data_IF_453870173369
#
_entry.id   IF_453870173369
#
_cell.length_a   1.000
_cell.length_b   1.000
_cell.length_c   1.000
_cell.angle_alpha   90.00
_cell.angle_beta   90.00
_cell.angle_gamma   90.00
#
_symmetry.space_group_name_H-M   'P 1'
#
loop_
_entity.id
_entity.type
_entity.pdbx_description
1 polymer ?
#
# COMPACT_ATOMS: atom_id res chain seq x y z
N UNK A 1 -17.05 -27.32 -0.87
CA UNK A 1 -17.24 -25.98 -1.22
C UNK A 1 -17.86 -25.04 0.11
N UNK A 2 -17.27 -24.26 0.76
CA UNK A 2 -16.90 -23.49 2.02
C UNK A 2 -18.22 -22.66 1.82
N UNK A 3 -19.02 -22.83 2.55
CA UNK A 3 -20.15 -22.04 2.74
C UNK A 3 -19.93 -20.51 2.98
N UNK A 4 -19.77 -19.51 2.67
CA UNK A 4 -19.54 -18.37 3.23
C UNK A 4 -20.55 -17.84 3.74
N UNK A 5 -20.81 -18.26 5.14
CA UNK A 5 -21.81 -18.12 6.25
C UNK A 5 -21.92 -16.74 6.55
N UNK A 6 -21.00 -16.35 6.39
CA UNK A 6 -21.55 -14.45 6.70
C UNK A 6 -22.02 -13.38 5.35
N UNK A 7 -22.53 -12.16 5.90
CA UNK A 7 -22.20 -11.27 4.72
C UNK A 7 -20.58 -10.90 4.40
N UNK A 8 -20.14 -10.71 5.39
CA UNK A 8 -19.01 -9.75 5.76
C UNK A 8 -17.96 -10.84 5.05
N UNK A 9 -17.96 -12.36 4.87
CA UNK A 9 -17.44 -13.15 4.61
C UNK A 9 -17.61 -12.91 2.70
N UNK A 10 -18.31 -13.11 2.50
CA UNK A 10 -19.23 -12.98 0.84
C UNK A 10 -18.31 -11.73 -0.05
N UNK A 11 -18.78 -10.48 1.17
CA UNK A 11 -17.93 -9.18 0.25
C UNK A 11 -16.42 -8.88 0.58
N UNK A 12 -15.87 -9.93 1.60
CA UNK A 12 -14.30 -9.78 1.45
C UNK A 12 -13.82 -11.18 0.46
N UNK A 13 -14.62 -11.92 0.28
CA UNK A 13 -14.43 -12.84 -1.37
C UNK A 13 -14.63 -12.01 -2.44
N UNK A 14 -15.26 -11.46 -2.42
CA UNK A 14 -15.70 -10.82 -3.61
C UNK A 14 -14.70 -9.38 -4.20
N UNK A 15 -14.22 -8.82 -3.03
CA UNK A 15 -13.49 -8.03 -3.09
C UNK A 15 -11.96 -8.49 -3.36
N UNK A 16 -11.26 -9.87 -2.82
CA UNK A 16 -10.49 -10.75 -3.60
C UNK A 16 -10.82 -10.96 -4.89
N UNK A 17 -11.82 -11.68 -5.24
CA UNK A 17 -11.99 -11.32 -6.94
C UNK A 17 -11.71 -10.36 -7.86
N UNK A 18 -12.33 -9.16 -7.29
CA UNK A 18 -11.79 -8.19 -8.15
C UNK A 18 -10.86 -7.69 -8.00
N UNK A 19 -9.78 -7.40 -7.10
CA UNK A 19 -8.24 -8.20 -6.62
C UNK A 19 -7.47 -8.31 -7.95
N UNK A 20 -7.76 -9.68 -7.73
CA UNK A 20 -7.10 -10.91 -8.22
C UNK A 20 -7.59 -9.98 -10.20
N UNK A 21 -8.73 -9.65 -10.24
CA UNK A 21 -9.28 -10.03 -12.05
C UNK A 21 -8.43 -8.20 -12.29
N UNK A 22 -8.81 -7.56 -11.66
CA UNK A 22 -7.75 -6.48 -11.68
C UNK A 22 -6.21 -6.32 -12.20
N UNK A 23 -5.83 -7.30 -11.00
CA UNK A 23 -4.15 -7.78 -11.26
C UNK A 23 -4.10 -8.46 -12.24
N UNK A 24 -4.66 -9.28 -12.70
CA UNK A 24 -4.45 -10.27 -14.04
C UNK A 24 -4.81 -9.40 -15.25
N UNK A 25 -5.69 -8.19 -15.38
CA UNK A 25 -5.75 -7.55 -16.75
C UNK A 25 -5.04 -6.64 -16.40
N UNK A 26 -3.74 -6.27 -15.67
CA UNK A 26 -2.80 -5.31 -15.33
C UNK A 26 -1.78 -5.74 -16.13
N UNK A 27 -1.57 -7.35 -15.92
CA UNK A 27 -0.52 -7.83 -16.32
C UNK A 27 -0.51 -8.27 -17.70
N UNK A 28 -1.88 -8.42 -18.17
CA UNK A 28 -1.97 -8.81 -19.61
C UNK A 28 -1.75 -7.60 -20.10
N UNK A 29 -1.97 -6.11 -20.09
CA UNK A 29 -1.85 -4.92 -20.68
C UNK A 29 -0.49 -4.76 -21.07
N UNK A 30 -0.32 -5.02 -19.24
CA UNK A 30 1.98 -4.70 -19.52
C UNK A 30 2.34 -5.27 -19.47
N UNK A 31 2.32 -6.53 -20.14
CA UNK A 31 3.18 -7.49 -20.08
C UNK A 31 4.17 -8.06 -18.65
N UNK A 32 3.76 -7.20 -17.68
CA UNK A 32 4.57 -7.55 -16.29
C UNK A 32 3.68 -8.04 -14.99
N UNK A 33 4.42 -9.33 -14.97
CA UNK A 33 4.05 -10.42 -13.83
C UNK A 33 3.66 -9.89 -12.62
N UNK A 34 4.80 -8.45 -12.10
CA UNK A 34 4.77 -7.76 -10.86
C UNK A 34 4.36 -6.33 -10.70
N UNK A 35 3.68 -6.43 -12.04
CA UNK A 35 2.82 -4.95 -11.85
C UNK A 35 1.70 -5.25 -10.69
N UNK A 36 2.07 -3.99 -9.75
CA UNK A 36 1.07 -3.88 -8.72
C UNK A 36 0.04 -2.65 -9.03
N UNK A 37 -1.42 -2.77 -8.82
CA UNK A 37 -2.27 -1.18 -9.19
C UNK A 37 -2.00 -0.60 -7.74
N UNK A 38 -1.54 0.59 -8.43
CA UNK A 38 -1.68 1.60 -6.91
C UNK A 38 -2.74 2.65 -7.10
N UNK A 39 -3.75 2.79 -6.14
CA UNK A 39 -4.80 3.61 -6.29
C UNK A 39 -4.28 5.36 -5.63
N UNK A 40 -3.59 4.88 -5.18
CA UNK A 40 -2.78 6.58 -4.03
C UNK A 40 -2.09 7.46 -5.08
N UNK A 41 -1.20 6.88 -5.90
CA UNK A 41 -0.68 7.64 -7.07
C UNK A 41 -0.68 6.65 -8.53
N UNK A 42 -1.78 6.70 -8.21
CA UNK A 42 -2.34 5.99 -9.94
C UNK A 42 -1.78 6.65 -11.11
N UNK A 43 -2.19 8.00 -10.64
CA UNK A 43 -1.25 8.96 -11.92
C UNK A 43 0.33 8.89 -12.56
N UNK A 44 1.00 8.96 -11.42
CA UNK A 44 2.34 8.44 -11.41
C UNK A 44 2.74 6.98 -11.64
N UNK A 45 2.04 5.68 -10.74
CA UNK A 45 2.78 4.37 -11.13
C UNK A 45 1.90 3.96 -12.20
N UNK A 46 0.81 4.34 -12.68
CA UNK A 46 0.24 3.33 -13.64
C UNK A 46 0.16 4.06 -14.72
N UNK A 47 -0.56 5.82 -15.14
CA UNK A 47 -0.85 6.18 -15.96
C UNK A 47 0.24 6.66 -16.56
N UNK A 48 1.84 7.26 -15.92
CA UNK A 48 3.04 8.07 -16.68
C UNK A 48 3.84 6.69 -16.64
N UNK A 49 3.54 5.57 -15.77
CA UNK A 49 4.75 4.34 -15.70
C UNK A 49 4.42 3.92 -17.15
N UNK A 50 2.62 3.33 -17.23
CA UNK A 50 3.00 2.29 -17.56
C UNK A 50 1.81 2.55 -18.56
N UNK A 51 1.29 4.11 -19.18
CA UNK A 51 0.81 4.90 -20.36
C UNK A 51 -0.34 3.97 -20.37
N UNK A 52 -1.27 3.84 -19.18
CA UNK A 52 -2.24 3.09 -19.05
C UNK A 52 -3.58 3.37 -18.18
N UNK A 53 -4.80 4.02 -18.88
CA UNK A 53 -5.63 4.20 -18.32
C UNK A 53 -6.98 3.19 -17.65
N UNK A 54 -7.29 3.28 -16.68
CA UNK A 54 -8.88 2.55 -16.74
C UNK A 54 -10.12 3.23 -16.76
N UNK A 55 -10.71 2.26 -17.30
CA UNK A 55 -12.00 3.01 -18.31
C UNK A 55 -13.24 2.05 -17.89
N UNK A 56 -14.16 3.01 -17.14
CA UNK A 56 -15.85 2.18 -16.98
C UNK A 56 -15.76 1.51 -15.51
N UNK A 57 -15.13 2.42 -14.65
CA UNK A 57 -15.34 1.91 -13.52
C UNK A 57 -16.71 2.60 -13.21
N UNK A 58 -17.35 1.62 -12.09
CA UNK A 58 -18.93 1.47 -12.03
C UNK A 58 -18.98 1.75 -10.68
N UNK A 59 -18.10 1.92 -9.76
CA UNK A 59 -18.40 1.91 -8.10
C UNK A 59 -17.75 3.58 -7.81
N UNK A 60 -18.40 3.95 -7.04
CA UNK A 60 -18.69 5.22 -6.42
C UNK A 60 -17.65 6.16 -6.06
N UNK A 61 -16.75 5.37 -5.88
CA UNK A 61 -15.57 6.02 -4.59
C UNK A 61 -14.33 4.73 -5.45
N UNK A 62 -13.65 5.47 -5.97
CA UNK A 62 -12.17 5.22 -6.72
C UNK A 62 -11.44 4.74 -5.81
N UNK A 63 -10.77 3.54 -5.08
CA UNK A 63 -10.22 3.38 -3.50
C UNK A 63 -9.74 1.70 -4.23
N UNK A 64 -8.95 1.44 -3.29
CA UNK A 64 -8.54 -0.01 -3.38
C UNK A 64 -9.90 -1.09 -2.64
N UNK A 65 -10.18 -2.13 -3.54
CA UNK A 65 -11.26 -2.98 -2.94
C UNK A 65 -11.19 -3.26 -1.82
N UNK A 66 -10.17 -3.38 -0.88
CA UNK A 66 -10.28 -3.53 0.05
C UNK A 66 -10.87 -2.69 1.12
N UNK A 67 -10.48 -1.40 1.17
CA UNK A 67 -11.18 -0.08 1.36
C UNK A 67 -12.92 0.24 0.99
N UNK A 68 -13.09 -0.46 -0.04
CA UNK A 68 -14.62 -0.58 -0.39
C UNK A 68 -15.51 -0.88 0.54
N UNK A 69 -16.62 -0.42 0.60
CA UNK A 69 -17.89 -0.87 1.67
C UNK A 69 -18.33 -2.34 1.72
N UNK A 70 -18.54 -3.02 2.55
CA UNK A 70 -19.03 -4.65 2.61
C UNK A 70 -20.54 -4.12 1.89
N UNK A 71 -21.08 -3.39 1.02
CA UNK A 71 -22.26 -3.48 0.34
C UNK A 71 -21.77 -4.96 -0.95
N UNK A 72 -22.64 -5.98 -0.86
CA UNK A 72 -22.67 -6.85 -1.91
C UNK A 72 -23.07 -6.17 -3.10
N UNK A 73 -24.16 -5.30 -3.42
CA UNK A 73 -24.34 -5.15 -4.70
C UNK A 73 -23.89 -4.42 -5.51
N UNK A 74 -22.84 -2.87 -4.91
CA UNK A 74 -22.02 -2.52 -5.87
C UNK A 74 -20.81 -3.07 -5.70
N UNK A 75 -19.99 -4.37 -5.20
CA UNK A 75 -19.22 -5.11 -5.61
C UNK A 75 -19.40 -6.13 -6.48
N UNK A 76 -20.68 -6.93 -6.68
CA UNK A 76 -21.07 -7.89 -7.48
C UNK A 76 -21.19 -6.79 -8.93
N UNK A 77 -21.56 -5.81 -8.91
CA UNK A 77 -21.80 -4.41 -10.17
C UNK A 77 -20.39 -4.62 -10.47
N UNK A 78 -19.22 -4.29 -10.07
CA UNK A 78 -17.93 -4.35 -10.43
C UNK A 78 -17.49 -5.11 -10.51
N UNK A 79 -17.33 -6.41 -9.99
CA UNK A 79 -17.01 -7.78 -10.86
C UNK A 79 -17.35 -7.57 -12.06
N UNK A 80 -18.68 -7.75 -11.95
CA UNK A 80 -19.79 -8.06 -13.50
C UNK A 80 -18.94 -7.32 -14.36
N UNK A 81 -18.66 -6.14 -14.42
CA UNK A 81 -18.18 -4.67 -15.73
C UNK A 81 -16.94 -5.24 -15.36
N UNK A 82 -16.06 -5.87 -14.49
CA UNK A 82 -14.92 -5.91 -15.11
C UNK A 82 -14.50 -7.65 -15.68
N UNK A 83 -15.50 -8.25 -15.81
CA UNK A 83 -15.82 -9.81 -16.36
C UNK A 83 -16.53 -9.33 -17.99
N UNK A 84 -16.99 -8.78 -17.98
CA UNK A 84 -17.96 -8.13 -19.32
C UNK A 84 -17.19 -7.27 -20.12
N UNK A 85 -16.04 -6.48 -19.25
CA UNK A 85 -15.38 -5.75 -20.48
C UNK A 85 -15.28 -4.55 -20.62
N UNK A 86 -16.74 -3.52 -19.45
CA UNK A 86 -17.05 -2.49 -19.74
C UNK A 86 -15.80 -2.17 -18.82
N UNK A 87 -15.74 -2.61 -17.54
CA UNK A 87 -14.05 -1.70 -16.55
C UNK A 87 -13.06 -2.77 -17.30
N UNK A 88 -12.06 -1.74 -18.46
CA UNK A 88 -10.65 -2.27 -19.01
C UNK A 88 -9.82 -1.49 -18.91
N UNK A 89 -8.44 -1.89 -18.46
CA UNK A 89 -7.48 -0.90 -18.93
C UNK A 89 -7.35 -0.89 -20.53
N UNK A 90 -7.03 0.36 -21.01
CA UNK A 90 -6.72 1.38 -22.43
C UNK A 90 -4.83 1.75 -22.24
N UNK A 91 -4.36 1.30 -23.73
CA UNK A 91 -2.86 2.09 -23.35
C UNK A 91 -3.51 3.39 -24.20
N UNK A 92 -2.59 4.39 -23.51
CA UNK A 92 -2.91 5.63 -23.96
C UNK A 92 -2.19 5.71 -25.15
N UNK A 93 -2.05 6.88 -25.69
CA UNK A 93 -1.15 7.13 -27.01
C UNK A 93 -0.42 8.40 -26.51
N UNK A 94 1.27 8.10 -27.06
CA UNK A 94 1.88 9.50 -26.40
C UNK A 94 1.27 10.52 -26.01
N UNK A 95 0.74 11.22 -27.07
CA UNK A 95 -0.12 12.55 -27.32
C UNK A 95 -0.64 13.00 -25.91
N UNK A 96 -1.78 11.72 -25.90
CA UNK A 96 -2.68 11.77 -24.21
C UNK A 96 -1.77 11.60 -23.45
N UNK A 97 -0.95 10.53 -23.13
CA UNK A 97 0.13 10.65 -21.78
C UNK A 97 0.74 11.97 -21.91
N UNK A 98 1.41 13.20 -22.46
CA UNK A 98 2.02 14.04 -22.40
C UNK A 98 1.37 15.05 -21.89
N UNK A 99 0.07 15.25 -22.48
CA UNK A 99 -0.94 15.83 -21.83
C UNK A 99 -1.14 15.64 -20.57
N UNK A 100 -1.68 14.40 -20.18
CA UNK A 100 -1.97 14.10 -18.91
C UNK A 100 -0.51 14.43 -18.15
N UNK A 101 0.71 14.08 -18.17
CA UNK A 101 2.26 14.40 -17.60
C UNK A 101 2.20 15.74 -17.14
N UNK A 102 1.26 17.07 -17.95
CA UNK A 102 1.51 18.17 -18.01
C UNK A 102 0.65 18.39 -17.14
N UNK A 103 -0.68 18.06 -17.20
CA UNK A 103 -1.46 18.87 -16.31
C UNK A 103 -1.15 17.47 -14.89
N UNK A 104 -0.62 16.14 -14.53
CA UNK A 104 -0.06 15.89 -13.28
C UNK A 104 0.95 17.02 -12.29
N UNK A 105 1.90 17.42 -13.75
CA UNK A 105 3.15 18.84 -13.33
C UNK A 105 2.56 19.37 -12.43
N UNK A 106 1.63 20.38 -13.48
CA UNK A 106 0.51 21.60 -12.78
C UNK A 106 -0.07 21.06 -11.33
N UNK A 107 -0.69 20.08 -11.22
CA UNK A 107 -1.28 19.30 -10.31
C UNK A 107 -0.60 19.66 -8.99
N UNK A 108 1.20 19.09 -9.13
CA UNK A 108 2.44 19.06 -8.05
C UNK A 108 2.32 20.28 -8.03
N UNK A 109 2.46 21.17 -8.89
CA UNK A 109 3.02 22.91 -8.23
C UNK A 109 1.98 22.96 -7.77
N UNK A 110 0.63 23.34 -8.26
CA UNK A 110 -0.45 23.62 -7.22
C UNK A 110 -0.29 22.87 -5.93
N UNK A 111 0.57 22.15 -5.81
CA UNK A 111 0.90 21.54 -4.15
C UNK A 111 -0.71 20.54 -3.88
N UNK A 112 -1.43 20.31 -4.99
CA UNK A 112 -3.09 19.61 -4.26
C UNK A 112 -2.41 18.24 -4.46
N UNK A 113 -1.14 17.31 -5.00
CA UNK A 113 -0.56 16.04 -4.68
C UNK A 113 0.42 16.41 -3.73
N UNK A 114 0.48 15.80 -2.81
CA UNK A 114 1.64 16.05 -1.26
C UNK A 114 2.58 14.93 -2.00
N UNK A 115 4.21 15.31 -2.48
CA UNK A 115 4.92 14.35 -2.43
C UNK A 115 5.20 13.93 -0.57
N UNK A 116 4.97 12.46 -0.38
CA UNK A 116 5.78 12.39 1.08
C UNK A 116 7.19 13.06 1.67
N UNK A 117 6.99 13.56 2.43
CA UNK A 117 7.92 14.87 2.99
C UNK A 117 9.27 13.70 3.20
N UNK A 118 10.48 14.17 3.31
CA UNK A 118 11.54 13.29 3.26
C UNK A 118 11.58 12.81 4.54
N UNK A 119 11.39 11.67 5.37
CA UNK A 119 12.00 11.59 6.71
C UNK A 119 13.13 11.93 7.10
N UNK A 120 13.56 12.71 9.03
CA UNK A 120 14.54 13.29 9.21
C UNK A 120 15.28 11.83 9.29
N UNK A 121 15.13 11.04 9.21
CA UNK A 121 16.12 9.79 9.84
C UNK A 121 16.77 9.34 8.38
N UNK A 122 16.05 9.90 6.83
CA UNK A 122 16.39 9.33 5.78
C UNK A 122 17.87 9.84 5.67
N UNK A 123 18.33 8.41 5.79
CA UNK A 123 20.18 8.45 5.25
C UNK A 123 21.12 8.45 6.43
N UNK A 124 20.41 7.96 7.88
CA UNK A 124 20.73 8.35 9.06
C UNK A 124 21.24 6.52 9.28
N UNK A 125 22.07 6.04 9.85
CA UNK A 125 22.52 4.63 9.84
C UNK A 125 21.40 4.58 11.21
N UNK A 126 20.71 3.26 11.24
CA UNK A 126 19.96 2.71 12.10
C UNK A 126 21.03 2.61 13.42
N UNK A 127 20.95 2.68 14.35
CA UNK A 127 21.67 1.73 15.43
C UNK A 127 21.23 0.48 15.77
N UNK A 128 22.21 -0.70 15.20
CA UNK A 128 21.55 -1.82 15.46
C UNK A 128 21.99 -2.69 16.80
N UNK A 129 22.07 -1.57 18.02
CA UNK A 129 21.37 -2.42 19.49
C UNK A 129 20.47 -2.95 19.74
N UNK A 130 19.96 -3.94 19.01
CA UNK A 130 19.45 -5.28 19.12
C UNK A 130 19.11 -6.68 19.17
N UNK A 131 20.57 -7.04 18.88
CA UNK A 131 20.79 -8.40 19.67
C UNK A 131 21.73 -8.32 20.74
N UNK A 132 21.28 -8.37 21.84
CA UNK A 132 21.99 -8.42 23.13
C UNK A 132 20.65 -9.21 24.14
N UNK A 133 20.21 -10.69 24.42
CA UNK A 133 19.73 -11.85 25.24
C UNK A 133 20.32 -13.29 24.99
N UNK A 134 21.68 -13.29 24.94
CA UNK A 134 21.98 -14.98 24.54
C UNK A 134 23.37 -14.80 25.07
N UNK A 135 24.16 -14.77 25.68
CA UNK A 135 25.22 -15.33 26.63
C UNK A 135 26.65 -14.99 26.07
N UNK A 136 27.72 -14.52 26.62
CA UNK A 136 28.97 -14.48 26.21
C UNK A 136 29.87 -13.37 26.10
N UNK A 137 31.17 -13.41 26.97
CA UNK A 137 31.85 -12.24 27.33
C UNK A 137 32.97 -11.59 26.23
N UNK A 138 33.53 -10.84 26.47
CA UNK A 138 34.65 -10.80 25.51
C UNK A 138 34.86 -8.64 25.19
N UNK A 139 36.03 -8.58 25.58
CA UNK A 139 36.66 -7.15 25.59
C UNK A 139 36.48 -6.83 23.86
N UNK A 140 36.65 -4.84 23.86
CA UNK A 140 36.84 -4.16 22.97
C UNK A 140 38.01 -4.38 21.48
N UNK A 141 37.30 -4.01 20.88
CA UNK A 141 38.76 -3.36 19.75
C UNK A 141 38.19 -2.23 18.56
N UNK A 142 38.94 -1.15 19.06
CA UNK A 142 39.13 -0.28 17.82
C UNK A 142 39.69 -0.27 16.58
N UNK A 143 39.15 -0.53 15.31
CA UNK A 143 40.23 0.51 14.06
C UNK A 143 39.25 0.40 13.22
N UNK A 144 39.47 0.96 12.14
CA UNK A 144 39.67 2.04 11.08
C UNK A 144 38.98 2.65 9.87
N UNK A 145 39.63 3.67 9.18
CA UNK A 145 39.26 3.88 7.97
C UNK A 145 39.79 3.49 7.11
N UNK A 146 39.20 2.60 5.75
CA UNK A 146 40.28 3.39 4.65
C UNK A 146 39.08 3.53 3.28
N UNK A 147 39.00 4.05 2.26
CA UNK A 147 38.28 4.23 1.16
C UNK A 147 38.69 3.46 -0.25
N UNK A 148 37.55 3.52 -0.86
CA UNK A 148 37.63 2.74 -2.09
C UNK A 148 37.88 1.76 -2.77
N UNK A 149 37.99 1.27 -3.89
CA UNK A 149 37.22 1.40 -5.21
C UNK A 149 36.68 -0.37 -5.66
N UNK A 150 36.15 -0.07 -6.82
CA UNK A 150 35.16 -1.23 -7.72
C UNK A 150 35.22 -2.63 -7.52
N UNK A 151 34.26 -3.21 -8.05
CA UNK A 151 34.91 -5.26 -8.33
C UNK A 151 33.44 -5.83 -8.74
N UNK A 152 33.11 -6.18 -9.99
CA UNK A 152 32.25 -6.72 -10.63
C UNK A 152 32.25 -8.00 -10.26
N UNK A 153 30.59 -8.42 -10.20
CA UNK A 153 30.31 -9.75 -10.79
C UNK A 153 30.23 -11.12 -9.59
N UNK A 154 28.89 -11.94 -9.40
CA UNK A 154 28.97 -12.91 -8.95
C UNK A 154 27.41 -13.51 -8.64
N UNK A 155 26.73 -14.05 -8.99
CA UNK A 155 25.34 -15.02 -9.03
C UNK A 155 26.05 -16.50 -7.90
N UNK A 156 24.99 -16.12 -6.79
CA UNK A 156 24.26 -17.64 -6.54
C UNK A 156 23.13 -17.22 -5.65
N UNK A 157 22.27 -18.37 -5.47
CA UNK A 157 20.95 -19.03 -5.02
C UNK A 157 21.14 -18.75 -3.43
N UNK A 158 19.98 -19.18 -2.84
CA UNK A 158 19.06 -19.77 -2.25
C UNK A 158 17.65 -18.71 -1.48
N UNK A 159 16.75 -19.77 -1.77
CA UNK A 159 15.72 -20.27 -1.01
C UNK A 159 14.93 -19.93 0.40
N UNK A 160 13.93 -20.07 0.36
CA UNK A 160 13.30 -20.12 1.65
C UNK A 160 12.23 -19.09 2.05
N UNK A 161 11.32 -19.47 2.32
CA UNK A 161 10.03 -19.28 3.00
C UNK A 161 9.17 -18.78 4.15
N UNK A 162 8.72 -17.52 3.80
CA UNK A 162 7.83 -16.45 5.62
C UNK A 162 7.05 -16.88 5.32
N UNK A 163 6.07 -17.89 6.33
CA UNK A 163 5.10 -17.58 6.38
C UNK A 163 4.76 -16.61 7.45
N UNK A 164 4.06 -15.27 7.36
CA UNK A 164 3.40 -14.46 8.38
C UNK A 164 2.62 -14.66 8.85
N UNK A 165 2.65 -15.55 10.60
CA UNK A 165 1.48 -15.43 11.52
C UNK A 165 1.23 -14.34 11.93
N UNK A 166 0.42 -13.43 11.55
CA UNK A 166 0.06 -12.10 12.82
C UNK A 166 -1.30 -13.06 13.34
N UNK A 167 -0.65 -13.45 14.80
CA UNK A 167 -1.78 -13.39 16.21
C UNK A 167 -1.83 -11.89 16.79
N UNK A 168 -2.92 -11.49 16.96
CA UNK A 168 -3.27 -10.33 17.85
C UNK A 168 -3.60 -10.77 18.94
N UNK A 169 -2.75 -10.44 19.84
CA UNK A 169 -3.44 -10.94 21.66
C UNK A 169 -4.48 -9.17 21.27
N UNK A 170 -5.26 -9.66 22.53
CA UNK A 170 -6.53 -8.94 23.11
C UNK A 170 -5.74 -8.26 24.48
N UNK A 171 -6.51 -7.13 24.53
CA UNK A 171 -5.73 -6.44 26.13
C UNK A 171 -6.80 -5.64 26.38
N UNK A 172 -7.43 -5.35 26.75
CA UNK A 172 -8.70 -5.45 28.37
C UNK A 172 -7.81 -4.31 29.02
N UNK A 173 -9.25 -3.61 29.22
CA UNK A 173 -9.54 -2.38 30.00
C UNK A 173 -8.88 -1.92 30.96
N UNK A 174 -8.56 -0.49 31.69
CA UNK A 174 -8.05 -0.01 32.42
C UNK A 174 -9.20 1.49 32.30
N UNK A 175 -10.13 1.82 33.31
CA UNK A 175 -10.79 2.51 33.30
C UNK A 175 -10.11 4.39 33.97
N UNK A 176 -10.90 5.10 34.24
CA UNK A 176 -10.79 6.83 33.43
C UNK A 176 -10.19 7.36 34.82
N UNK A 177 -8.87 8.43 35.00
CA UNK A 177 -8.24 9.03 35.86
C UNK A 177 -9.43 10.38 36.31
N UNK A 178 -10.19 10.19 37.25
CA UNK A 178 -10.79 11.40 38.15
C UNK A 178 -9.48 12.20 37.92
N UNK A 179 -10.13 13.90 37.79
CA UNK A 179 -9.54 15.15 37.47
C UNK A 179 -10.52 15.70 38.61
N UNK A 180 -10.55 16.48 39.44
CA UNK A 180 -11.48 17.21 40.12
C UNK A 180 -11.31 18.52 39.30
N UNK A 181 -12.28 19.31 39.26
CA UNK A 181 -12.38 21.02 38.63
C UNK A 181 -13.05 21.48 39.85
N UNK A 182 -13.19 21.90 41.07
CA UNK A 182 -13.35 22.85 41.73
C UNK A 182 -13.79 24.30 40.98
N UNK A 183 -14.94 24.68 40.79
CA UNK A 183 -15.35 25.81 40.71
C UNK A 183 -16.28 26.47 41.23
N UNK A 184 -15.75 27.68 42.50
CA UNK A 184 -16.89 28.57 43.18
C UNK A 184 -17.69 29.01 42.67
N UNK A 185 -18.70 29.63 43.15
CA UNK A 185 -19.71 31.03 42.52
C UNK A 185 -20.75 30.64 42.42
N UNK A 186 -21.85 30.69 43.28
CA UNK A 186 -23.33 30.73 42.84
C UNK A 186 -23.61 31.51 43.92
N UNK A 187 -23.82 32.56 44.56
CA UNK A 187 -25.14 33.26 45.02
C UNK A 187 -26.21 32.85 46.52
N UNK A 188 -26.20 34.10 46.68
CA UNK A 188 -27.58 34.21 47.78
C UNK A 188 -26.86 34.14 49.61
#
# INVERSE_FOLDING_TARGET
>A
MTFLRTSKARADHLKSEIRNHIQMLLVEITGNQKAVMNYKNYEKDIVCRYSIELIGWTHEKWANPSDLSTSLPPLQKLLDALKSGECRFIRLSAAALLERKKEYARKLDAGEITSRKKRKDAGKKRDCTGKKKGQGGGEADECDEEEEEEGEKGDEDKDEDYQHSKRRHIATHSEPKSSEFVNSDDDA
#
